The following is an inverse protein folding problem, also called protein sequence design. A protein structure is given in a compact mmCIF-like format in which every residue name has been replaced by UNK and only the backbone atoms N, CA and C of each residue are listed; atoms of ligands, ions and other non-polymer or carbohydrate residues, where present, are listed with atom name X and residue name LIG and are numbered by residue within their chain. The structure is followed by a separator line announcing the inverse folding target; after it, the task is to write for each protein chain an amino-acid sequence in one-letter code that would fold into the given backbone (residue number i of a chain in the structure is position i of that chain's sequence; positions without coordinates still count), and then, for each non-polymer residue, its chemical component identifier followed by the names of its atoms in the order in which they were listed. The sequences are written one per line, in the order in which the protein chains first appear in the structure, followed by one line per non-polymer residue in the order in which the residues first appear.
data_IF_848600316863
#
_entry.id   IF_848600316863
#
_cell.length_a   1.000
_cell.length_b   1.000
_cell.length_c   1.000
_cell.angle_alpha   90.00
_cell.angle_beta   90.00
_cell.angle_gamma   90.00
#
_symmetry.space_group_name_H-M   'P 1'
#
loop_
_entity.id
_entity.type
_entity.pdbx_description
1 polymer ?
#
# COMPACT_ATOMS: atom_id res chain seq x y z
N UNK A 1 -8.58 3.76 -13.08
CA UNK A 1 -7.93 2.85 -13.11
C UNK A 1 -6.81 3.35 -14.40
N UNK A 2 -7.45 3.26 -15.44
CA UNK A 2 -6.36 3.63 -16.89
C UNK A 2 -5.78 4.76 -17.14
N UNK A 3 -6.01 6.15 -16.34
CA UNK A 3 -4.94 7.19 -16.51
C UNK A 3 -4.44 7.34 -14.89
N UNK A 4 -3.94 6.59 -14.03
CA UNK A 4 -3.17 6.32 -12.80
C UNK A 4 -1.92 7.13 -13.14
N UNK A 5 -1.18 6.35 -14.40
CA UNK A 5 0.20 7.08 -14.32
C UNK A 5 -0.01 8.22 -14.88
N UNK A 6 -1.05 9.02 -15.41
CA UNK A 6 -0.97 10.49 -15.94
C UNK A 6 -0.93 11.63 -14.48
N UNK A 7 -2.15 10.74 -13.44
CA UNK A 7 -1.84 11.40 -12.25
C UNK A 7 -1.00 11.33 -11.72
N UNK A 8 -0.11 10.67 -11.47
CA UNK A 8 1.10 10.39 -11.42
C UNK A 8 2.67 11.19 -11.41
N UNK A 9 2.54 10.86 -12.82
CA UNK A 9 3.16 12.23 -13.38
C UNK A 9 3.13 13.51 -12.94
N UNK A 10 1.59 13.53 -13.76
CA UNK A 10 1.34 15.02 -12.81
C UNK A 10 1.62 15.81 -11.41
N UNK A 11 1.73 14.63 -10.59
CA UNK A 11 1.83 15.06 -8.94
C UNK A 11 3.27 15.36 -8.84
N UNK A 12 4.16 14.40 -9.19
CA UNK A 12 5.52 14.54 -9.64
C UNK A 12 5.73 16.35 -10.78
N UNK A 13 5.20 15.90 -11.29
CA UNK A 13 5.56 17.79 -12.11
C UNK A 13 5.27 18.94 -11.89
N UNK A 14 4.58 18.48 -10.49
CA UNK A 14 3.50 20.07 -10.03
C UNK A 14 4.45 19.82 -8.59
N UNK A 15 5.12 18.94 -8.21
CA UNK A 15 5.36 19.15 -6.67
C UNK A 15 7.08 19.72 -7.21
N UNK A 16 7.55 20.47 -6.35
CA UNK A 16 8.52 21.22 -5.99
C UNK A 16 9.70 20.54 -5.64
N UNK A 17 9.33 19.75 -4.87
CA UNK A 17 9.96 18.57 -3.74
C UNK A 17 10.68 17.72 -4.75
N UNK A 18 9.63 17.13 -6.09
CA UNK A 18 10.24 16.15 -6.60
C UNK A 18 10.53 16.71 -7.97
N UNK A 19 10.18 18.02 -8.63
CA UNK A 19 10.36 18.63 -9.99
C UNK A 19 10.74 19.90 -9.79
N UNK A 20 12.53 20.53 -10.12
CA UNK A 20 12.53 21.85 -10.16
C UNK A 20 12.60 21.82 -11.88
N UNK A 21 12.27 22.56 -12.69
CA UNK A 21 12.53 22.99 -14.09
C UNK A 21 13.90 23.73 -13.76
N UNK A 22 14.47 24.58 -12.80
CA UNK A 22 15.37 25.11 -12.87
C UNK A 22 16.88 24.45 -12.95
N UNK A 23 16.86 23.35 -12.47
CA UNK A 23 17.67 22.34 -11.67
C UNK A 23 17.99 21.26 -13.18
N UNK A 24 16.61 20.83 -13.26
CA UNK A 24 16.29 19.70 -14.12
C UNK A 24 16.02 20.07 -15.90
N UNK A 25 15.81 21.15 -16.39
CA UNK A 25 15.74 22.04 -17.57
C UNK A 25 14.17 21.09 -18.37
N UNK A 26 14.43 20.30 -18.36
CA UNK A 26 13.09 18.94 -18.93
C UNK A 26 12.49 18.59 -17.86
N UNK A 27 11.18 17.44 -18.05
CA UNK A 27 10.59 16.67 -16.95
C UNK A 27 10.93 15.41 -17.82
N UNK A 28 11.61 15.10 -19.09
CA UNK A 28 12.23 14.19 -19.59
C UNK A 28 13.77 13.90 -18.94
N UNK A 29 14.47 15.01 -19.00
CA UNK A 29 15.27 15.08 -18.09
C UNK A 29 15.82 14.36 -16.80
N UNK A 30 14.78 14.92 -16.06
CA UNK A 30 14.26 14.63 -14.43
C UNK A 30 13.38 13.11 -14.72
N UNK A 31 13.18 12.70 -15.69
CA UNK A 31 12.57 11.01 -15.81
C UNK A 31 14.22 10.17 -16.11
N UNK A 32 15.00 10.99 -16.78
CA UNK A 32 16.30 9.99 -17.05
C UNK A 32 17.39 9.94 -15.69
N UNK A 33 17.17 11.05 -14.69
CA UNK A 33 17.96 11.51 -14.30
C UNK A 33 17.43 9.89 -12.80
N UNK A 34 16.34 9.35 -12.91
CA UNK A 34 15.76 8.62 -12.01
C UNK A 34 16.15 7.58 -12.17
N UNK A 35 16.60 7.09 -13.41
CA UNK A 35 17.26 5.76 -13.70
C UNK A 35 18.20 5.04 -12.61
N UNK A 36 18.77 5.51 -12.23
CA UNK A 36 20.21 5.34 -10.87
C UNK A 36 19.00 5.03 -9.60
N UNK A 37 18.51 5.87 -9.32
CA UNK A 37 17.59 5.72 -8.22
C UNK A 37 16.38 4.33 -8.51
N UNK A 38 15.98 3.68 -9.76
CA UNK A 38 14.94 2.64 -9.71
C UNK A 38 16.20 1.40 -9.85
N UNK A 39 16.96 1.75 -10.56
CA UNK A 39 18.49 0.40 -10.23
C UNK A 39 18.38 -0.34 -8.65
N UNK A 40 18.84 0.95 -7.95
CA UNK A 40 19.26 1.25 -6.65
C UNK A 40 17.82 0.26 -5.71
N UNK A 41 16.78 1.24 -5.77
CA UNK A 41 15.58 0.61 -5.66
C UNK A 41 15.74 -1.24 -6.05
N UNK A 42 15.85 -1.41 -7.58
CA UNK A 42 15.57 -3.18 -7.67
C UNK A 42 16.73 -3.94 -6.86
N UNK A 43 17.74 -3.14 -6.71
CA UNK A 43 18.93 -4.18 -6.00
C UNK A 43 18.47 -4.49 -4.59
N UNK A 44 17.81 -3.63 -4.23
CA UNK A 44 17.60 -3.65 -2.51
C UNK A 44 16.30 -4.86 -2.69
N UNK A 45 15.72 -4.81 -3.51
CA UNK A 45 14.91 -5.96 -3.16
C UNK A 45 15.34 -7.01 -3.97
N UNK A 46 16.23 -7.29 -4.21
CA UNK A 46 16.96 -9.14 -4.32
C UNK A 46 16.83 -9.75 -3.38
N UNK A 47 16.25 -10.90 -3.64
CA UNK A 47 17.04 -12.45 -2.62
C UNK A 47 17.60 -11.89 -2.24
N UNK A 48 18.35 -12.14 -0.52
CA UNK A 48 19.33 -12.53 -0.18
C UNK A 48 19.82 -11.10 0.89
N UNK A 49 19.40 -9.47 -0.15
CA UNK A 49 19.91 -7.76 0.51
C UNK A 49 18.84 -8.39 1.34
N UNK A 50 19.75 -7.15 2.64
CA UNK A 50 18.73 -7.22 4.24
C UNK A 50 18.48 -6.05 3.41
N UNK A 51 16.70 -5.72 3.36
CA UNK A 51 16.20 -4.21 2.80
C UNK A 51 16.28 -3.36 3.69
N UNK A 52 16.76 -2.18 2.99
CA UNK A 52 17.61 -0.84 3.66
C UNK A 52 17.20 0.17 2.70
N UNK A 53 16.03 0.32 2.39
CA UNK A 53 15.67 1.80 1.52
C UNK A 53 15.64 2.98 2.01
N UNK A 54 16.29 3.61 2.29
CA UNK A 54 16.14 5.58 2.65
C UNK A 54 15.14 6.18 1.47
N UNK A 55 13.80 5.79 2.40
CA UNK A 55 12.89 7.02 1.59
C UNK A 55 13.06 7.93 2.15
N UNK A 56 13.82 9.36 2.77
CA UNK A 56 14.20 10.10 3.23
C UNK A 56 14.46 10.85 1.79
N UNK A 57 15.05 10.31 0.70
CA UNK A 57 15.57 10.58 -0.54
C UNK A 57 14.34 10.99 -1.54
N UNK A 58 14.21 12.25 -2.20
CA UNK A 58 12.81 12.47 -3.09
C UNK A 58 12.79 11.79 -3.83
N UNK A 59 13.99 11.73 -5.16
CA UNK A 59 14.09 10.65 -6.04
C UNK A 59 13.87 9.52 -5.68
N UNK A 60 14.64 8.68 -4.84
CA UNK A 60 14.00 7.56 -4.48
C UNK A 60 12.23 7.41 -4.24
N UNK A 61 12.17 8.32 -3.52
CA UNK A 61 10.48 8.38 -3.73
C UNK A 61 9.78 8.25 -4.91
N UNK A 62 10.29 9.56 -5.77
CA UNK A 62 9.78 9.73 -7.36
C UNK A 62 9.65 7.90 -8.15
N UNK A 63 11.07 7.63 -8.13
CA UNK A 63 11.36 6.56 -8.52
C UNK A 63 10.34 4.96 -7.92
N UNK A 64 10.45 4.99 -6.45
CA UNK A 64 8.91 4.13 -5.95
C UNK A 64 7.62 4.62 -6.68
N UNK A 65 6.83 5.55 -6.55
CA UNK A 65 5.80 6.07 -7.03
C UNK A 65 5.56 5.81 -8.56
N UNK A 66 6.58 6.09 -9.62
CA UNK A 66 6.61 5.89 -10.70
C UNK A 66 6.98 4.11 -11.11
N UNK A 67 7.29 2.81 -10.13
CA UNK A 67 7.77 1.99 -10.44
C UNK A 67 6.79 0.91 -9.99
N UNK A 68 6.19 1.09 -8.50
CA UNK A 68 5.47 0.68 -7.60
C UNK A 68 4.48 0.36 -7.43
N UNK A 69 3.90 1.96 -6.77
CA UNK A 69 3.05 2.32 -6.66
C UNK A 69 1.68 2.52 -7.62
N UNK A 70 2.03 1.88 -8.88
CA UNK A 70 0.74 1.79 -9.83
C UNK A 70 0.11 -0.08 -9.85
N UNK A 71 0.77 -0.75 -9.36
CA UNK A 71 0.91 -2.10 -9.13
C UNK A 71 0.30 -2.36 -7.75
N UNK A 72 0.54 -1.66 -7.03
CA UNK A 72 0.48 -1.85 -5.67
C UNK A 72 -1.39 -1.64 -5.17
N UNK A 73 -1.55 -0.24 -6.27
CA UNK A 73 -3.11 0.33 -6.30
C UNK A 73 -3.96 -0.89 -6.95
N UNK A 74 -3.11 -1.69 -8.39
CA UNK A 74 -4.03 -2.67 -8.35
C UNK A 74 -4.44 -3.83 -7.80
N UNK A 75 -3.15 -4.22 -6.69
CA UNK A 75 -2.91 -5.02 -5.72
C UNK A 75 -4.25 -5.07 -4.95
N UNK A 76 -4.24 -4.33 -4.59
CA UNK A 76 -5.14 -4.21 -3.34
C UNK A 76 -7.11 -4.11 -4.24
N UNK A 77 -6.79 -3.49 -4.99
CA UNK A 77 -8.48 -3.22 -6.24
C UNK A 77 -8.66 -4.65 -6.03
N UNK A 78 -7.81 -5.77 -6.73
CA UNK A 78 -8.01 -6.89 -6.83
C UNK A 78 -8.41 -7.71 -5.84
N UNK A 79 -7.56 -7.63 -4.46
CA UNK A 79 -8.04 -8.31 -3.88
C UNK A 79 -9.12 -7.87 -3.15
N UNK A 80 -9.49 -6.69 -2.96
CA UNK A 80 -10.86 -6.34 -2.64
C UNK A 80 -12.46 -6.51 -3.58
N UNK A 81 -11.79 -7.00 -4.68
CA UNK A 81 -12.61 -7.46 -5.75
C UNK A 81 -12.77 -8.91 -5.38
N UNK A 82 -11.72 -9.63 -5.56
CA UNK A 82 -11.85 -11.09 -4.68
C UNK A 82 -13.36 -11.22 -3.43
N UNK A 83 -13.02 -10.75 -2.10
CA UNK A 83 -14.01 -10.62 -1.38
C UNK A 83 -14.83 -9.50 -1.38
N UNK A 84 -15.53 -8.57 -2.80
CA UNK A 84 -16.16 -7.81 -2.33
C UNK A 84 -17.56 -8.75 -1.65
N UNK A 85 -18.24 -9.68 -2.22
CA UNK A 85 -19.70 -10.37 -1.77
C UNK A 85 -19.47 -10.52 -0.15
N UNK A 86 -18.58 -10.36 0.56
CA UNK A 86 -18.66 -10.23 2.50
C UNK A 86 -18.09 -9.27 2.61
N UNK A 87 -17.97 -8.00 2.20
CA UNK A 87 -18.32 -6.67 2.95
C UNK A 87 -19.98 -6.05 3.14
N UNK A 88 -20.26 -5.48 4.00
CA UNK A 88 -21.20 -4.85 4.17
C UNK A 88 -21.10 -3.44 5.14
N UNK A 89 -20.26 -2.84 3.86
CA UNK A 89 -20.15 -0.60 4.10
C UNK A 89 -21.41 -0.45 4.14
N UNK A 90 -21.24 0.45 5.21
CA UNK A 90 -22.46 2.31 5.29
C UNK A 90 -21.80 3.03 4.59
N UNK A 91 -22.48 3.98 4.95
CA UNK A 91 -22.25 4.93 4.37
C UNK A 91 -20.88 5.71 4.42
N UNK A 92 -20.57 5.38 6.27
CA UNK A 92 -19.06 5.89 6.60
C UNK A 92 -18.14 4.48 6.27
N UNK A 93 -16.63 4.49 6.16
CA UNK A 93 -15.76 3.75 6.60
C UNK A 93 -14.54 4.40 7.16
N UNK A 94 -14.13 3.73 8.17
CA UNK A 94 -12.62 4.09 8.49
C UNK A 94 -11.85 2.53 8.27
N UNK A 95 -10.69 2.79 7.91
CA UNK A 95 -9.49 1.98 7.27
C UNK A 95 -8.50 2.88 8.16
N UNK A 96 -7.31 1.40 8.67
CA UNK A 96 -6.21 1.67 8.97
C UNK A 96 -4.98 0.87 7.43
N UNK A 97 -4.25 1.52 7.68
CA UNK A 97 -3.12 1.23 6.68
C UNK A 97 -1.74 1.50 7.28
N UNK A 98 -0.99 -0.01 7.12
CA UNK A 98 0.44 0.07 8.18
C UNK A 98 1.25 -0.58 7.10
N UNK A 99 2.61 0.40 7.16
CA UNK A 99 3.93 0.51 6.67
C UNK A 99 3.34 0.75 5.16
N UNK A 100 2.76 1.97 4.88
CA UNK A 100 1.81 2.49 4.29
C UNK A 100 2.79 3.44 2.97
N UNK A 101 3.80 3.64 3.65
CA UNK A 101 4.60 4.48 2.38
C UNK A 101 3.67 6.22 2.05
N UNK A 102 4.20 5.86 0.64
CA UNK A 102 3.24 6.86 -0.54
C UNK A 102 1.27 6.51 -0.62
N UNK A 103 0.77 5.53 0.44
CA UNK A 103 -0.61 5.25 0.35
C UNK A 103 -1.40 4.43 -0.81
N UNK A 104 -0.90 3.59 -1.85
CA UNK A 104 -1.10 2.70 -2.93
C UNK A 104 -2.73 1.88 -2.68
N UNK A 105 -2.53 1.84 -1.56
CA UNK A 105 -3.72 0.80 -0.60
C UNK A 105 -4.79 1.49 -0.66
N UNK A 106 -4.74 2.75 -0.14
CA UNK A 106 -6.14 4.03 -0.29
C UNK A 106 -6.42 4.37 -1.33
N UNK A 107 -5.51 4.53 -2.61
CA UNK A 107 -6.15 4.66 -3.86
C UNK A 107 -6.83 3.56 -4.35
N UNK A 108 -6.59 2.37 -3.93
CA UNK A 108 -6.99 0.50 -4.09
C UNK A 108 -8.55 0.90 -3.61
N UNK A 109 -8.74 1.20 -2.40
CA UNK A 109 -9.40 1.44 -1.93
C UNK A 109 -10.76 2.00 -2.29
N UNK A 110 -10.22 3.28 -2.17
CA UNK A 110 -11.28 4.28 -3.05
C UNK A 110 -11.47 4.29 -4.69
N UNK A 111 -11.05 3.72 -5.34
CA UNK A 111 -11.04 2.80 -6.61
C UNK A 111 -12.49 1.86 -6.40
N UNK A 112 -11.86 0.83 -5.82
CA UNK A 112 -13.04 -0.08 -5.32
C UNK A 112 -13.71 0.52 -4.94
N UNK A 113 -14.30 1.36 -3.95
CA UNK A 113 -15.67 1.77 -3.57
C UNK A 113 -16.07 3.13 -4.26
N UNK A 114 -15.59 3.75 -5.39
CA UNK A 114 -16.16 4.15 -6.40
C UNK A 114 -17.15 2.96 -7.16
N UNK A 115 -16.55 1.94 -7.71
CA UNK A 115 -17.16 0.68 -8.27
C UNK A 115 -18.04 0.21 -7.49
N UNK A 116 -17.63 -0.25 -6.15
CA UNK A 116 -18.66 -1.52 -5.81
C UNK A 116 -19.78 -0.97 -4.65
N UNK A 117 -19.53 0.14 -4.49
CA UNK A 117 -20.27 0.89 -3.01
C UNK A 117 -20.46 2.24 -3.52
N UNK A 118 -21.46 2.79 -4.36
CA UNK A 118 -21.75 4.03 -4.43
C UNK A 118 -22.65 4.86 -3.19
N UNK A 119 -23.19 3.80 -2.58
CA UNK A 119 -24.07 4.46 -1.09
C UNK A 119 -22.81 4.82 0.23
N UNK A 120 -21.19 4.85 -0.47
CA UNK A 120 -20.60 5.17 0.72
C UNK A 120 -20.41 6.50 -0.03
N UNK A 121 -20.44 7.09 1.23
CA UNK A 121 -20.09 8.63 1.09
C UNK A 121 -18.72 9.92 1.49
N UNK A 122 -18.08 8.78 2.95
CA UNK A 122 -17.17 9.47 3.42
C UNK A 122 -16.06 8.40 3.38
N UNK A 123 -14.56 8.14 3.53
CA UNK A 123 -13.77 7.15 3.84
C UNK A 123 -13.23 8.28 4.86
N UNK A 124 -12.78 7.58 6.09
CA UNK A 124 -11.63 7.72 7.21
C UNK A 124 -10.46 6.88 7.12
N UNK A 125 -9.07 7.62 6.76
CA UNK A 125 -7.66 6.72 6.71
C UNK A 125 -7.10 7.88 7.14
N UNK A 126 -6.52 6.08 8.40
CA UNK A 126 -5.43 6.01 9.01
C UNK A 126 -4.66 5.54 8.76
N UNK A 127 -3.25 6.33 8.60
CA UNK A 127 -2.35 5.76 8.00
C UNK A 127 -0.95 5.42 8.81
N UNK A 128 -0.30 4.38 9.10
CA UNK A 128 0.48 4.29 9.87
C UNK A 128 2.07 3.83 9.31
N UNK A 129 3.38 4.50 9.09
CA UNK A 129 4.69 3.99 8.87
C UNK A 129 5.34 4.58 9.96
N UNK A 130 7.03 3.74 10.00
CA UNK A 130 7.95 4.20 10.86
C UNK A 130 8.48 5.74 10.29
N UNK A 131 8.54 6.21 9.19
CA UNK A 131 9.25 7.21 8.23
C UNK A 131 7.82 7.92 7.89
N UNK A 132 7.03 8.23 8.63
CA UNK A 132 5.57 8.87 8.45
C UNK A 132 5.95 9.93 7.75
N UNK A 133 6.57 10.83 8.09
CA UNK A 133 6.72 12.49 7.79
C UNK A 133 7.69 12.48 6.99
N UNK A 134 8.15 11.54 6.41
CA UNK A 134 9.49 11.61 5.21
C UNK A 134 8.60 11.19 3.66
N UNK A 135 7.39 10.68 4.13
CA UNK A 135 6.54 9.94 3.06
C UNK A 135 5.55 11.01 2.86
N UNK A 136 5.34 12.18 3.59
CA UNK A 136 4.42 13.57 3.79
C UNK A 136 4.41 13.96 2.02
N UNK A 137 5.19 14.30 1.28
CA UNK A 137 5.32 14.88 -0.85
C UNK A 137 4.52 13.42 -0.98
N UNK A 138 4.93 12.09 -1.25
CA UNK A 138 4.20 11.55 -1.77
C UNK A 138 3.16 10.99 -1.59
N UNK A 139 2.38 11.53 0.04
CA UNK A 139 1.07 11.03 0.14
C UNK A 139 0.27 12.18 -0.25
N UNK A 140 0.88 13.41 -0.06
CA UNK A 140 0.06 14.61 -0.66
C UNK A 140 -0.05 14.42 -2.32
N UNK A 141 0.90 14.04 -2.73
CA UNK A 141 0.79 13.38 -4.27
C UNK A 141 -0.43 12.57 -4.04
N UNK A 142 -0.79 11.37 -3.53
CA UNK A 142 -1.57 10.60 -3.62
C UNK A 142 -2.84 11.19 -3.39
N UNK A 143 -3.10 12.28 -2.48
CA UNK A 143 -3.95 13.06 -2.16
C UNK A 143 -4.57 14.07 -3.03
N UNK A 144 -3.58 14.73 -3.81
CA UNK A 144 -4.12 15.96 -4.41
C UNK A 144 -4.31 15.04 -6.00
N UNK A 145 -3.46 14.51 -6.62
CA UNK A 145 -3.34 14.10 -7.70
C UNK A 145 -4.26 13.02 -7.90
N UNK A 146 -3.71 11.82 -7.28
CA UNK A 146 -4.41 10.19 -7.62
C UNK A 146 -5.88 9.88 -7.04
N UNK A 147 -6.70 10.36 -5.74
CA UNK A 147 -7.48 10.48 -5.01
C UNK A 147 -8.84 11.19 -6.07
N UNK A 148 -8.45 12.75 -6.07
CA UNK A 148 -9.52 13.14 -6.63
C UNK A 148 -10.13 12.65 -7.88
N UNK A 149 -9.32 11.95 -8.66
CA UNK A 149 -10.22 10.45 -9.99
C UNK A 149 -10.49 9.58 -9.84
N UNK A 150 -10.42 9.01 -8.50
CA UNK A 150 -10.80 7.58 -8.00
C UNK A 150 -11.69 7.82 -6.90
N UNK A 151 -11.86 8.73 -6.36
CA UNK A 151 -12.86 8.80 -5.09
C UNK A 151 -13.44 10.05 -5.26
N UNK A 152 -14.60 10.05 -5.04
CA UNK A 152 -16.53 11.01 -5.26
C UNK A 152 -16.71 12.00 -3.99
N UNK A 153 -16.01 10.89 -3.14
CA UNK A 153 -16.79 11.12 -1.53
C UNK A 153 -15.56 11.79 -0.94
N UNK A 154 -16.00 12.29 0.47
CA UNK A 154 -14.93 13.02 1.54
C UNK A 154 -14.06 11.98 1.75
N UNK A 155 -12.91 12.09 1.85
CA UNK A 155 -12.08 11.83 2.26
C UNK A 155 -10.95 12.63 3.60
N UNK A 156 -11.40 11.96 5.17
CA UNK A 156 -10.48 12.37 6.09
C UNK A 156 -9.21 11.15 6.04
N UNK A 157 -8.12 11.92 5.98
CA UNK A 157 -6.55 11.18 6.65
C UNK A 157 -6.17 11.88 7.43
N UNK A 158 -5.54 11.04 8.38
CA UNK A 158 -5.05 11.17 9.77
C UNK A 158 -3.67 10.17 9.61
N UNK A 159 -2.04 10.76 9.32
CA UNK A 159 -0.77 9.89 9.12
C UNK A 159 0.02 9.93 10.25
N UNK A 160 0.29 9.19 11.15
CA UNK A 160 0.96 9.21 12.11
C UNK A 160 1.92 8.14 12.00
N UNK A 161 3.65 8.67 13.42
CA UNK A 161 4.17 7.53 13.37
C UNK A 161 3.97 6.37 13.47
N UNK A 162 4.07 5.30 12.94
CA UNK A 162 4.08 3.88 13.87
C UNK A 162 5.11 2.51 13.30
N UNK A 163 5.65 2.13 14.81
CA UNK A 163 6.98 1.25 14.37
C UNK A 163 6.17 -0.47 14.55
N UNK A 164 5.94 -0.92 13.63
CA UNK A 164 4.99 -2.35 13.77
C UNK A 164 5.94 -3.16 14.48
N UNK A 165 7.57 -3.02 14.26
CA UNK A 165 8.27 -3.89 14.72
C UNK A 165 8.12 -3.35 16.94
N UNK A 166 7.84 -2.42 17.31
CA UNK A 166 7.96 -2.24 18.57
C UNK A 166 6.50 -2.91 19.71
N UNK A 167 7.20 -3.38 20.49
CA UNK A 167 6.40 -3.90 21.20
C UNK A 167 4.62 -3.01 21.79
N UNK A 168 4.25 -3.17 21.79
CA UNK A 168 2.68 -2.79 22.34
C UNK A 168 2.64 -1.35 21.43
N UNK A 169 2.97 -1.74 20.04
CA UNK A 169 3.15 -0.64 19.11
C UNK A 169 1.84 -0.05 18.74
N UNK A 170 0.50 -0.52 18.78
CA UNK A 170 -0.94 -0.50 19.02
C UNK A 170 -1.51 -0.09 19.95
N UNK A 171 -1.00 0.36 20.51
CA UNK A 171 -1.55 0.71 22.12
C UNK A 171 -2.53 2.36 22.71
N UNK A 172 -1.61 2.94 21.16
CA UNK A 172 -1.63 4.24 21.47
C UNK A 172 -3.00 4.64 20.60
N UNK A 173 -3.07 3.52 19.99
CA UNK A 173 -4.00 3.49 18.85
C UNK A 173 -5.46 2.81 18.61
N UNK A 174 -5.58 2.12 20.09
CA UNK A 174 -6.73 1.64 20.33
C UNK A 174 -7.87 1.62 19.68
N UNK A 175 -8.32 3.13 20.10
CA UNK A 175 -8.94 3.63 19.94
C UNK A 175 -9.61 4.06 18.30
N UNK A 176 -8.70 3.95 17.66
CA UNK A 176 -9.06 4.40 16.48
C UNK A 176 -9.22 2.36 15.66
N UNK A 177 -8.65 1.73 16.46
CA UNK A 177 -8.92 0.31 15.90
C UNK A 177 -10.09 -0.15 15.97
N UNK A 178 -10.55 0.02 17.63
CA UNK A 178 -11.98 -0.21 18.15
C UNK A 178 -13.20 0.61 16.85
N UNK A 179 -12.69 1.37 16.02
CA UNK A 179 -13.77 1.91 14.92
C UNK A 179 -13.57 1.95 13.58
N UNK A 180 -12.56 1.25 13.40
CA UNK A 180 -12.43 0.98 11.63
C UNK A 180 -12.51 -0.65 11.65
N UNK A 181 -13.22 -0.40 10.21
CA UNK A 181 -13.81 -1.79 9.56
C UNK A 181 -12.88 -2.31 8.72
N UNK A 182 -11.64 -1.79 8.04
CA UNK A 182 -10.83 -2.49 7.22
C UNK A 182 -9.05 -2.01 7.92
N UNK A 183 -8.41 -3.19 7.74
CA UNK A 183 -7.13 -2.77 8.31
C UNK A 183 -6.66 -3.69 7.04
N UNK A 184 -5.08 -3.07 6.50
CA UNK A 184 -4.79 -3.27 5.44
C UNK A 184 -2.67 -3.05 5.53
N UNK A 185 -2.52 -4.37 5.40
CA UNK A 185 -0.67 -4.21 5.68
C UNK A 185 -0.73 -4.71 3.91
N UNK A 186 0.17 -4.11 3.46
CA UNK A 186 0.56 -3.76 1.82
C UNK A 186 2.26 -3.22 1.83
N UNK A 187 3.10 -4.83 1.19
CA UNK A 187 4.29 -4.78 1.01
C UNK A 187 5.19 -4.20 1.89
N UNK A 188 4.90 -4.18 3.22
CA UNK A 188 5.78 -4.24 4.18
C UNK A 188 6.31 -5.23 4.93
N UNK A 189 5.87 -6.25 4.76
CA UNK A 189 6.27 -7.43 5.72
C UNK A 189 8.03 -7.83 5.46
N UNK A 190 8.47 -8.12 4.02
CA UNK A 190 9.81 -7.70 3.91
C UNK A 190 10.56 -6.46 4.64
N UNK A 191 10.28 -5.35 5.41
CA UNK A 191 10.89 -4.97 5.82
C UNK A 191 10.82 -4.81 7.77
N UNK A 192 9.79 -6.10 8.29
CA UNK A 192 9.66 -6.18 9.43
C UNK A 192 10.98 -7.30 10.18
N UNK A 193 11.63 -6.32 11.32
CA UNK A 193 12.69 -7.21 11.66
C UNK A 193 12.28 -7.87 13.01
N UNK A 194 11.71 -7.33 14.04
CA UNK A 194 10.74 -8.13 15.25
C UNK A 194 9.55 -8.63 14.85
N UNK A 195 10.31 -9.91 14.31
CA UNK A 195 8.51 -10.48 14.27
C UNK A 195 8.07 -11.02 15.80
N UNK A 196 8.47 -11.57 16.83
CA UNK A 196 7.35 -11.54 17.61
C UNK A 196 6.57 -10.13 18.44
N UNK A 197 7.37 -9.14 18.22
CA UNK A 197 6.65 -7.99 18.38
C UNK A 197 5.24 -7.54 17.53
N UNK A 198 5.26 -7.93 15.96
CA UNK A 198 4.28 -7.77 14.77
C UNK A 198 3.38 -9.26 15.48
N UNK A 199 3.85 -10.35 15.68
CA UNK A 199 2.81 -10.64 15.89
C UNK A 199 1.80 -10.28 17.41
N UNK A 200 2.43 -9.86 18.39
CA UNK A 200 1.81 -9.30 19.58
C UNK A 200 0.82 -8.17 18.81
N UNK A 201 1.37 -7.34 18.28
CA UNK A 201 0.96 -6.28 17.84
C UNK A 201 -0.53 -6.67 16.93
N UNK A 202 -0.15 -7.62 15.64
CA UNK A 202 -1.64 -8.42 15.21
C UNK A 202 -2.85 -9.51 16.25
N UNK A 203 -2.06 -9.50 17.42
CA UNK A 203 -2.65 -9.96 18.39
C UNK A 203 -3.76 -9.00 19.02
N UNK A 204 -2.90 -8.30 19.13
CA UNK A 204 -3.86 -6.93 19.96
C UNK A 204 -4.83 -6.48 19.00
N UNK A 205 -4.44 -6.02 17.79
CA UNK A 205 -5.20 -5.78 16.58
C UNK A 205 -6.69 -6.58 16.59
N UNK A 206 -6.32 -7.80 16.55
CA UNK A 206 -7.28 -9.38 16.58
C UNK A 206 -8.21 -9.04 17.60
N UNK A 207 -7.44 -8.56 19.00
CA UNK A 207 -8.50 -8.37 20.18
C UNK A 207 -9.72 -7.36 20.06
N UNK A 208 -8.62 -6.31 19.43
CA UNK A 208 -9.38 -4.63 19.78
C UNK A 208 -10.36 -4.58 18.21
N UNK A 209 -9.79 -5.01 17.13
CA UNK A 209 -10.96 -5.11 15.70
C UNK A 209 -12.35 -5.35 16.10
N UNK A 210 -13.70 -4.33 15.70
CA UNK A 210 -14.77 -4.54 16.06
C UNK A 210 -15.05 -5.87 14.57
N UNK A 211 -16.34 -6.72 15.36
CA UNK A 211 -16.99 -7.75 14.76
C UNK A 211 -17.35 -6.62 13.22
N UNK A 212 -17.53 -8.09 12.52
CA UNK A 212 -17.21 -7.82 10.94
C UNK A 212 -16.34 -6.71 9.96
N UNK A 213 -15.18 -6.64 10.74
CA UNK A 213 -13.83 -6.27 10.08
C UNK A 213 -13.26 -6.98 9.52
N UNK A 214 -12.09 -6.33 8.92
CA UNK A 214 -11.66 -7.55 7.87
C UNK A 214 -10.13 -6.67 8.09
N UNK A 215 -8.64 -7.84 8.13
CA UNK A 215 -7.58 -7.96 8.12
C UNK A 215 -7.76 -7.84 6.68
N UNK A 216 -6.32 -7.65 6.04
CA UNK A 216 -5.90 -8.08 4.83
C UNK A 216 -4.43 -7.60 4.51
N UNK A 217 -4.08 -8.48 4.15
CA UNK A 217 -2.18 -9.02 4.66
C UNK A 217 -1.96 -8.95 2.88
N UNK A 218 -1.36 -8.43 2.42
CA UNK A 218 -0.96 -8.96 1.06
C UNK A 218 0.74 -8.47 0.61
N UNK A 219 1.18 -9.07 0.20
CA UNK A 219 3.28 -8.73 0.13
C UNK A 219 3.65 -10.01 -1.51
N UNK A 220 4.70 -9.18 -1.73
CA UNK A 220 5.38 -10.28 -2.53
C UNK A 220 5.96 -11.49 -2.24
N UNK A 221 5.85 -12.76 -2.95
CA UNK A 221 6.30 -13.63 -2.64
C UNK A 221 8.11 -14.47 -1.97
N UNK A 222 8.20 -13.00 -0.64
CA UNK A 222 9.48 -13.86 -0.05
C UNK A 222 9.64 -14.69 1.06
N UNK A 223 10.39 -15.35 1.28
CA UNK A 223 10.16 -16.77 2.37
C UNK A 223 10.00 -16.01 3.92
N UNK A 224 10.30 -14.91 4.87
CA UNK A 224 9.84 -14.37 5.48
C UNK A 224 8.81 -13.78 5.56
N UNK A 225 8.10 -13.01 4.15
CA UNK A 225 6.52 -13.00 4.21
C UNK A 225 5.88 -14.20 4.50
N UNK A 226 6.28 -15.17 3.83
CA UNK A 226 5.53 -16.23 4.09
C UNK A 226 5.58 -17.01 5.26
N UNK A 227 6.19 -16.96 5.88
CA UNK A 227 6.44 -17.63 7.24
C UNK A 227 5.50 -16.48 8.53
N UNK A 228 5.97 -15.03 7.85
CA UNK A 228 5.28 -14.21 8.66
C UNK A 228 3.20 -14.12 8.53
N UNK A 229 3.14 -14.61 7.54
CA UNK A 229 2.07 -14.91 7.17
C UNK A 229 1.16 -15.84 7.81
N UNK A 230 2.29 -17.16 7.65
CA UNK A 230 1.60 -18.82 8.34
C UNK A 230 1.56 -18.66 10.32
N UNK A 231 2.43 -17.77 10.64
CA UNK A 231 2.38 -17.47 11.80
C UNK A 231 0.97 -16.52 12.31
N UNK A 232 0.65 -15.46 11.44
CA UNK A 232 -0.28 -14.74 11.82
C UNK A 232 -1.75 -15.52 11.24
N UNK A 233 -1.99 -16.63 10.14
CA UNK A 233 -3.03 -17.47 10.14
C UNK A 233 -2.94 -18.67 11.98
N UNK A 234 -2.28 -18.92 12.27
CA UNK A 234 -1.92 -19.63 13.38
C UNK A 234 -2.83 -19.09 14.66
N UNK A 235 -2.50 -17.69 14.69
CA UNK A 235 -2.92 -16.96 15.86
C UNK A 235 -4.52 -16.67 15.28
N UNK A 236 -5.17 -16.69 13.94
CA UNK A 236 -6.31 -16.48 13.75
C UNK A 236 -7.51 -17.78 14.24
N UNK A 237 -6.67 -18.74 13.65
CA UNK A 237 -7.48 -20.24 13.67
C UNK A 237 -7.36 -20.32 15.01
N UNK A 238 -6.75 -19.96 16.33
CA UNK A 238 -7.14 -19.88 17.17
C UNK A 238 -8.12 -19.48 18.30
N UNK A 239 -8.58 -18.24 17.65
CA UNK A 239 -10.20 -17.45 17.85
C UNK A 239 -11.66 -18.33 17.47
N UNK A 240 -12.40 -18.32 18.35
CA UNK A 240 -13.52 -18.04 17.71
C UNK A 240 -14.36 -16.96 17.29
N UNK A 241 -13.55 -15.87 17.36
CA UNK A 241 -14.15 -14.63 16.65
C UNK A 241 -13.52 -14.32 15.30
N UNK A 242 -13.01 -16.01 14.78
CA UNK A 242 -12.12 -15.46 13.55
C UNK A 242 -12.62 -16.70 12.09
N UNK A 243 -12.47 -15.82 11.18
CA UNK A 243 -12.34 -16.92 10.22
C UNK A 243 -11.61 -16.35 8.99
N UNK A 244 -10.96 -17.48 8.29
CA UNK A 244 -9.86 -16.86 7.47
C UNK A 244 -10.85 -17.42 5.50
N UNK A 245 -11.45 -16.58 5.48
CA UNK A 245 -12.10 -16.63 3.86
C UNK A 245 -11.21 -16.94 2.88
N UNK A 246 -9.95 -16.11 3.07
CA UNK A 246 -9.09 -16.60 1.64
C UNK A 246 -7.74 -16.78 1.96
N UNK A 247 -6.79 -17.54 1.46
CA UNK A 247 -5.41 -17.20 1.54
C UNK A 247 -5.01 -18.06 0.19
N UNK A 248 -4.18 -16.90 -0.63
CA UNK A 248 -3.86 -17.39 -1.88
C UNK A 248 -3.28 -16.55 -2.45
N UNK A 249 -2.24 -17.24 -3.84
CA UNK A 249 -0.90 -16.04 -4.31
C UNK A 249 -2.24 -15.93 -5.59
N UNK A 250 -2.11 -14.88 -6.19
CA UNK A 250 -2.05 -14.36 -7.60
C UNK A 250 -1.18 -13.75 -7.96
N UNK A 251 -1.60 -14.70 -9.72
CA UNK A 251 -0.50 -13.05 -10.88
C UNK A 251 -1.36 -12.28 -11.74
N UNK A 252 -1.26 -11.61 -12.36
CA UNK A 252 -1.81 -10.86 -12.94
C UNK A 252 -1.15 -10.09 -13.96
N UNK A 253 -1.59 -9.48 -15.39
CA UNK A 253 -0.86 -8.72 -16.01
C UNK A 253 -1.24 -7.76 -15.52
N UNK A 254 -0.37 -6.52 -15.37
CA UNK A 254 -1.09 -5.09 -14.99
C UNK A 254 -1.52 -5.04 -16.25
N UNK A 255 -2.91 -3.80 -15.67
CA UNK A 255 -3.92 -3.03 -16.80
C UNK A 255 -2.97 -1.87 -17.49
N UNK A 256 -2.36 -1.97 -16.35
CA UNK A 256 -1.86 0.03 -16.57
C UNK A 256 -1.44 -0.03 -17.90
N UNK A 257 -1.09 1.43 -18.54
CA UNK A 257 -0.79 1.61 -19.68
C UNK A 257 0.53 2.37 -18.83
N UNK A 258 1.63 1.94 -18.98
CA UNK A 258 2.92 3.09 -18.74
C UNK A 258 2.40 4.32 -19.97
N UNK A 259 3.19 5.51 -19.17
CA UNK A 259 3.13 6.44 -20.04
C UNK A 259 4.33 6.42 -21.35
N UNK A 260 4.30 6.76 -22.41
CA UNK A 260 5.37 6.28 -23.50
C UNK A 260 6.82 7.83 -22.85
N UNK A 261 6.50 8.71 -22.34
CA UNK A 261 7.81 9.30 -21.65
C UNK A 261 8.65 8.91 -20.30
N UNK A 262 7.99 7.95 -19.63
CA UNK A 262 8.63 7.06 -19.20
C UNK A 262 9.50 5.78 -19.64
N UNK A 263 8.10 4.98 -20.70
CA UNK A 263 9.30 4.20 -21.29
C UNK A 263 10.66 4.63 -22.28
N UNK A 264 10.45 5.96 -22.65
CA UNK A 264 11.83 6.47 -23.59
C UNK A 264 12.51 7.19 -22.66
N UNK A 265 12.41 7.24 -21.19
CA UNK A 265 13.40 8.50 -20.62
C UNK A 265 13.86 7.50 -18.98
N UNK A 266 13.05 6.93 -18.40
CA UNK A 266 13.12 6.11 -17.18
C UNK A 266 13.34 4.72 -17.40
N UNK A 267 12.27 4.26 -17.94
CA UNK A 267 11.97 2.59 -18.48
C UNK A 267 12.45 1.72 -19.59
N UNK A 268 13.44 2.26 -19.80
CA UNK A 268 14.23 2.07 -21.28
C UNK A 268 14.47 0.75 -21.88
N UNK A 269 13.73 -0.28 -20.66
CA UNK A 269 14.29 -1.62 -20.83
C UNK A 269 15.87 -2.04 -21.38
N UNK A 270 16.45 -1.15 -20.90
CA UNK A 270 17.74 -1.72 -20.22
C UNK A 270 17.85 -2.68 -19.05
N UNK A 271 19.04 -3.32 -18.95
CA UNK A 271 18.89 -4.01 -17.32
C UNK A 271 18.57 -2.97 -16.21
N UNK A 272 18.09 -3.56 -15.30
CA UNK A 272 17.70 -2.76 -14.01
C UNK A 272 16.60 -2.03 -14.64
N UNK A 273 16.04 -1.70 -15.79
CA UNK A 273 15.05 -0.41 -16.15
C UNK A 273 13.93 -1.02 -17.10
N UNK A 274 13.81 -2.85 -17.13
CA UNK A 274 12.82 -3.05 -17.94
C UNK A 274 11.32 -2.93 -17.13
N UNK A 275 10.27 -2.07 -17.69
CA UNK A 275 8.87 -2.18 -16.58
C UNK A 275 8.09 -3.27 -16.71
N UNK A 276 7.61 -3.43 -15.58
CA UNK A 276 7.10 -4.79 -14.36
C UNK A 276 5.84 -4.61 -15.49
N UNK A 277 5.54 -6.19 -16.25
CA UNK A 277 4.39 -6.73 -16.59
C UNK A 277 3.71 -7.03 -15.90
N UNK A 278 3.84 -7.44 -14.90
CA UNK A 278 2.89 -8.83 -14.15
C UNK A 278 3.08 -8.64 -12.72
N UNK A 279 2.29 -9.05 -12.15
CA UNK A 279 2.13 -8.42 -10.73
C UNK A 279 1.69 -9.60 -9.81
N UNK A 280 2.44 -10.17 -8.48
CA UNK A 280 2.74 -11.34 -8.58
C UNK A 280 2.42 -11.05 -6.46
N UNK A 281 1.59 -11.68 -6.24
CA UNK A 281 1.89 -11.28 -4.59
C UNK A 281 0.90 -12.38 -4.22
N UNK A 282 0.80 -12.98 -3.16
CA UNK A 282 0.34 -13.49 -2.00
C UNK A 282 -0.68 -12.73 -0.84
N UNK A 283 -1.84 -13.19 -0.37
CA UNK A 283 -2.93 -12.21 0.54
C UNK A 283 -3.77 -13.14 1.31
N UNK A 284 -3.50 -12.42 2.36
CA UNK A 284 -4.55 -13.37 3.35
C UNK A 284 -5.82 -11.76 3.61
N UNK A 285 -7.04 -12.85 3.66
CA UNK A 285 -7.86 -12.13 4.23
C UNK A 285 -8.24 -12.78 5.78
N UNK A 286 -8.36 -12.04 7.06
CA UNK A 286 -9.32 -12.32 8.15
C UNK A 286 -10.00 -11.73 7.95
N UNK A 287 -11.68 -12.46 8.39
CA UNK A 287 -12.93 -11.98 9.13
C UNK A 287 -13.19 -11.95 10.04
N UNK A 288 -13.70 -10.65 10.85
CA UNK A 288 -13.65 -10.82 12.30
C UNK A 288 -15.28 -10.97 12.64
N UNK A 289 -15.90 -11.58 13.07
CA UNK A 289 -17.03 -11.92 12.98
C UNK A 289 -17.98 -12.75 14.83
N UNK A 290 -19.28 -13.17 14.45
CA UNK A 290 -19.98 -14.42 15.67
C UNK A 290 -19.52 -15.25 14.81
N UNK A 291 -18.88 -16.35 14.67
CA UNK A 291 -19.05 -17.79 14.58
C UNK A 291 -19.39 -18.85 15.80
N UNK A 292 -20.35 -19.35 15.51
CA UNK A 292 -20.56 -20.47 15.88
C UNK A 292 -20.13 -21.76 16.03
#
# INVERSE_FOLDING_TARGET
MEKLYLYILQGIKQSPTFYNPEIHQTFEKYLASLQEPVKSLRESYKPNTVIKVDYSESQVQAAYLICYYPHHVEMTFEILKIIAKLFTFGKEISACFFGAGPCPEVAGLAHFMTKHYQTTESLIVNVYDIASDKWEPSRALTKNFVLPSLWKGQISENALNLNLCSANGFEEISHVIEKSNIFIFQNCLNEIQNISATQENINFLLDRAPLDSFIIIADLLYDQNIRIVNDIVKIAEKRSDCKIPIIDKKSFPSSLKIHTIVTQNLLTSEDGLIPRKWIKFFFLVIRKGKYN
#
